data_IF_126386171966
#
_entry.id   IF_126386171966
#
_cell.length_a   1.000
_cell.length_b   1.000
_cell.length_c   1.000
_cell.angle_alpha   90.00
_cell.angle_beta   90.00
_cell.angle_gamma   90.00
#
_symmetry.space_group_name_H-M   'P 1'
#
loop_
_entity.id
_entity.type
_entity.pdbx_description
1 polymer ?
#
# COMPACT_ATOMS: atom_id res chain seq x y z
N UNK A 1 -72.26 -32.65 6.60
CA UNK A 1 -71.01 -32.02 5.80
C UNK A 1 -70.44 -30.35 5.90
N UNK A 2 -71.74 -29.59 5.28
CA UNK A 2 -71.90 -27.65 5.03
C UNK A 2 -71.31 -27.51 6.24
N UNK A 3 -71.60 -28.07 7.90
CA UNK A 3 -71.59 -27.27 9.03
C UNK A 3 -69.98 -27.08 9.16
N UNK A 4 -69.30 -28.34 8.77
CA UNK A 4 -68.08 -28.25 9.46
C UNK A 4 -66.89 -27.54 8.48
N UNK A 5 -67.71 -27.37 7.22
CA UNK A 5 -66.61 -26.58 6.22
C UNK A 5 -67.04 -24.93 6.44
N UNK A 6 -68.10 -24.58 6.82
CA UNK A 6 -67.89 -23.05 8.02
C UNK A 6 -67.25 -22.39 9.42
N UNK A 7 -66.94 -23.95 9.91
CA UNK A 7 -65.94 -23.72 11.01
C UNK A 7 -64.91 -23.86 10.63
N UNK A 8 -63.91 -24.26 9.72
CA UNK A 8 -62.92 -24.67 9.42
C UNK A 8 -62.39 -23.25 8.68
N UNK A 9 -63.82 -22.23 7.89
CA UNK A 9 -63.13 -21.29 6.86
C UNK A 9 -63.56 -20.21 8.15
N UNK A 10 -64.06 -20.09 9.27
CA UNK A 10 -63.81 -19.29 10.17
C UNK A 10 -62.68 -19.07 10.85
N UNK A 11 -62.25 -20.33 11.25
CA UNK A 11 -60.48 -20.47 11.93
C UNK A 11 -59.29 -20.17 10.97
N UNK A 12 -59.51 -20.29 9.63
CA UNK A 12 -58.55 -19.64 8.60
C UNK A 12 -58.85 -18.06 8.54
N UNK A 13 -59.91 -17.34 9.17
CA UNK A 13 -59.92 -15.94 9.05
C UNK A 13 -59.45 -15.38 10.54
N UNK A 14 -59.23 -15.99 11.25
CA UNK A 14 -58.63 -15.24 12.47
C UNK A 14 -57.23 -15.42 12.44
N UNK A 15 -56.75 -16.19 11.87
CA UNK A 15 -55.56 -15.98 11.74
C UNK A 15 -54.20 -15.28 10.99
N UNK A 16 -55.43 -13.79 10.40
CA UNK A 16 -54.63 -12.87 9.91
C UNK A 16 -54.52 -11.76 10.10
N UNK A 17 -54.95 -11.50 11.48
CA UNK A 17 -54.98 -10.20 11.96
C UNK A 17 -53.54 -10.03 13.35
N UNK A 18 -52.57 -10.33 12.57
CA UNK A 18 -51.43 -9.74 12.95
C UNK A 18 -51.26 -8.43 12.41
N UNK A 19 -51.95 -7.36 12.96
CA UNK A 19 -51.67 -5.90 12.68
C UNK A 19 -49.79 -5.74 12.82
N UNK A 20 -49.35 -5.55 11.98
CA UNK A 20 -48.10 -4.89 12.02
C UNK A 20 -48.07 -3.58 12.43
N UNK A 21 -48.12 -3.38 14.27
CA UNK A 21 -48.61 -1.98 14.90
C UNK A 21 -46.83 -1.66 14.53
N UNK A 22 -46.86 -0.92 12.97
CA UNK A 22 -45.36 -0.08 13.39
C UNK A 22 -45.56 1.16 14.09
N UNK A 23 -43.89 0.99 14.80
CA UNK A 23 -43.42 2.32 15.66
C UNK A 23 -43.27 3.49 14.42
N UNK A 24 -43.58 4.90 15.02
CA UNK A 24 -42.92 5.96 14.36
C UNK A 24 -41.95 6.75 14.81
N UNK A 25 -40.82 7.15 14.48
CA UNK A 25 -39.77 7.79 14.44
C UNK A 25 -40.09 9.42 13.97
N UNK A 26 -39.40 10.09 14.86
CA UNK A 26 -39.32 11.44 14.15
C UNK A 26 -38.31 12.63 14.56
N UNK A 27 -37.79 13.21 14.44
CA UNK A 27 -36.52 14.05 14.53
C UNK A 27 -35.87 15.20 13.80
N UNK A 28 -34.90 15.13 14.28
CA UNK A 28 -34.18 16.59 13.20
C UNK A 28 -32.99 16.67 13.37
N UNK A 29 -32.18 16.93 12.17
CA UNK A 29 -30.62 16.70 11.99
C UNK A 29 -30.23 18.01 11.71
N UNK A 30 -29.26 18.08 12.87
CA UNK A 30 -28.38 19.54 12.67
C UNK A 30 -26.76 18.96 12.49
N UNK A 31 -26.18 20.24 12.22
CA UNK A 31 -24.45 19.87 12.42
C UNK A 31 -23.84 20.40 14.02
N UNK A 32 -22.88 20.14 14.09
CA UNK A 32 -21.87 20.61 15.53
C UNK A 32 -22.22 22.46 15.56
N UNK A 33 -22.76 23.27 14.62
CA UNK A 33 -22.86 24.50 14.88
C UNK A 33 -25.12 25.05 15.44
N UNK A 34 -25.21 24.09 15.25
CA UNK A 34 -27.29 23.84 15.33
C UNK A 34 -27.69 24.37 13.86
N UNK A 35 -26.97 24.33 12.88
CA UNK A 35 -27.13 24.11 11.48
C UNK A 35 -28.22 23.14 11.01
N UNK A 36 -29.58 23.30 9.93
CA UNK A 36 -30.21 22.19 9.60
C UNK A 36 -29.54 21.51 8.65
N UNK A 37 -29.49 20.22 8.60
CA UNK A 37 -29.32 19.85 7.18
C UNK A 37 -30.40 18.88 6.91
N UNK A 38 -30.52 20.04 5.37
CA UNK A 38 -31.87 19.30 4.78
C UNK A 38 -30.97 18.00 3.64
N UNK A 39 -31.56 17.20 3.16
CA UNK A 39 -31.38 16.14 2.64
C UNK A 39 -30.27 15.10 3.43
N UNK A 40 -30.20 15.08 4.80
CA UNK A 40 -30.05 13.99 5.72
C UNK A 40 -30.32 12.68 5.52
N UNK A 41 -29.81 11.36 4.97
CA UNK A 41 -30.65 10.00 4.69
C UNK A 41 -30.74 9.79 6.51
N UNK A 42 -31.89 9.04 7.01
CA UNK A 42 -32.01 8.54 8.12
C UNK A 42 -32.25 7.13 7.49
N UNK A 43 -31.79 6.36 7.78
CA UNK A 43 -31.47 4.71 7.32
C UNK A 43 -32.10 3.96 8.45
N UNK A 44 -32.90 3.13 8.71
CA UNK A 44 -33.00 1.81 9.49
C UNK A 44 -32.01 0.79 9.04
N UNK A 45 -30.88 0.17 10.00
CA UNK A 45 -29.93 -0.61 9.37
C UNK A 45 -30.55 -2.04 9.43
N UNK A 46 -31.41 -2.18 10.18
CA UNK A 46 -31.63 -3.92 9.78
C UNK A 46 -32.15 -4.58 8.54
N UNK A 47 -33.01 -3.35 7.73
CA UNK A 47 -33.88 -3.04 6.61
C UNK A 47 -32.96 -2.02 6.08
N UNK A 48 -32.28 -1.69 5.24
CA UNK A 48 -32.03 -0.53 4.45
C UNK A 48 -32.75 0.03 3.49
N UNK A 49 -33.77 -0.87 3.26
CA UNK A 49 -35.32 -0.50 1.95
C UNK A 49 -36.27 0.90 3.03
N UNK A 50 -35.84 0.64 4.08
CA UNK A 50 -36.69 1.75 5.32
C UNK A 50 -35.98 2.71 5.37
N UNK A 51 -36.48 4.10 5.18
CA UNK A 51 -35.59 5.35 5.52
C UNK A 51 -36.07 6.23 4.83
N UNK A 52 -35.90 7.67 5.94
CA UNK A 52 -35.90 8.89 5.39
C UNK A 52 -35.20 9.73 5.24
N UNK A 53 -35.09 10.75 4.19
CA UNK A 53 -34.83 11.65 3.83
C UNK A 53 -35.36 13.49 4.54
N UNK A 54 -34.39 14.18 5.26
CA UNK A 54 -34.63 15.09 5.54
C UNK A 54 -35.26 16.64 5.18
N UNK A 55 -36.43 17.08 5.48
CA UNK A 55 -36.64 18.14 4.64
C UNK A 55 -35.82 19.12 4.96
N UNK A 56 -36.38 20.52 4.70
CA UNK A 56 -35.13 22.05 4.37
C UNK A 56 -35.41 22.21 6.14
N UNK A 57 -36.28 21.93 6.78
CA UNK A 57 -35.83 21.73 7.93
C UNK A 57 -34.77 21.45 8.98
N UNK A 58 -34.99 20.44 8.53
CA UNK A 58 -34.18 19.21 8.94
C UNK A 58 -34.48 17.95 9.81
N UNK A 59 -35.99 17.91 9.59
CA UNK A 59 -37.18 16.93 9.86
C UNK A 59 -36.92 15.84 8.91
N UNK A 60 -37.40 14.59 10.01
CA UNK A 60 -37.36 13.19 9.64
C UNK A 60 -38.82 12.66 10.25
N UNK A 61 -39.02 11.59 9.76
CA UNK A 61 -40.15 10.79 9.97
C UNK A 61 -39.83 9.72 9.14
N UNK A 62 -40.25 8.34 10.17
CA UNK A 62 -39.84 7.05 9.57
C UNK A 62 -40.91 6.00 10.45
N UNK A 63 -41.32 5.53 9.72
CA UNK A 63 -42.03 3.96 10.19
C UNK A 63 -41.25 2.77 10.30
N UNK A 64 -40.74 2.16 11.34
CA UNK A 64 -40.05 1.38 11.32
C UNK A 64 -40.90 -0.23 12.42
N UNK A 65 -40.33 -1.27 12.27
CA UNK A 65 -41.31 -2.47 13.20
C UNK A 65 -40.64 -2.10 14.39
N UNK A 66 -41.64 -2.63 15.68
CA UNK A 66 -41.40 -2.75 16.83
C UNK A 66 -40.17 -3.66 17.32
N UNK A 67 -39.73 -3.41 18.88
CA UNK A 67 -38.41 -4.06 18.65
C UNK A 67 -36.62 -3.16 19.30
N UNK A 68 -35.41 -3.98 18.75
CA UNK A 68 -34.63 -3.82 18.88
C UNK A 68 -34.30 -2.78 17.61
N UNK A 69 -34.25 -1.37 17.81
CA UNK A 69 -34.02 -0.43 16.54
C UNK A 69 -32.72 0.18 16.73
N UNK A 70 -32.35 0.32 14.92
CA UNK A 70 -30.71 0.93 14.95
C UNK A 70 -30.59 1.77 13.87
N UNK A 71 -30.97 2.90 14.07
CA UNK A 71 -30.52 4.53 12.72
C UNK A 71 -29.30 4.37 12.38
N UNK A 72 -29.03 5.04 11.54
CA UNK A 72 -28.02 5.65 10.94
C UNK A 72 -28.09 6.52 10.18
N UNK A 73 -28.02 7.85 10.44
CA UNK A 73 -27.68 9.29 9.57
C UNK A 73 -26.54 9.33 9.33
N UNK A 74 -27.25 9.96 7.88
CA UNK A 74 -25.52 9.97 6.85
C UNK A 74 -26.06 11.28 5.96
N UNK A 75 -25.03 12.36 5.99
CA UNK A 75 -24.85 13.27 5.06
C UNK A 75 -23.96 13.70 4.59
N UNK A 76 -23.86 14.13 3.19
CA UNK A 76 -22.62 14.22 2.29
C UNK A 76 -21.59 15.26 3.16
N UNK A 77 -20.05 14.48 3.37
CA UNK A 77 -18.96 15.72 4.20
C UNK A 77 -19.62 15.19 5.55
N UNK A 78 -20.60 14.79 6.07
CA UNK A 78 -20.49 14.63 7.81
C UNK A 78 -20.17 12.95 7.96
N UNK A 79 -19.80 12.69 9.06
CA UNK A 79 -19.56 11.71 9.77
C UNK A 79 -20.86 11.12 10.40
N UNK A 80 -21.10 9.86 10.01
CA UNK A 80 -22.25 9.36 10.12
C UNK A 80 -22.18 9.06 11.48
N UNK A 81 -23.57 8.92 12.18
CA UNK A 81 -23.91 9.00 13.46
C UNK A 81 -24.53 7.47 13.63
N UNK A 82 -24.74 6.69 14.63
CA UNK A 82 -25.82 5.81 14.71
C UNK A 82 -26.09 5.51 16.17
N UNK A 83 -27.54 5.88 16.42
CA UNK A 83 -28.62 5.42 17.52
C UNK A 83 -29.41 4.12 17.94
N UNK A 84 -28.89 3.57 18.97
CA UNK A 84 -29.61 1.92 19.03
C UNK A 84 -30.85 2.49 20.36
N UNK A 85 -31.69 1.74 20.39
CA UNK A 85 -32.58 1.39 21.12
C UNK A 85 -33.90 0.66 20.92
N UNK A 86 -34.60 0.99 22.21
CA UNK A 86 -35.50 -0.14 21.45
C UNK A 86 -36.80 0.37 21.65
N UNK A 87 -38.00 -0.04 20.89
CA UNK A 87 -39.22 0.45 20.26
C UNK A 87 -40.55 -0.63 20.88
N UNK A 88 -41.18 -0.03 21.83
CA UNK A 88 -42.28 -1.22 21.79
C UNK A 88 -43.69 -0.68 20.67
N UNK A 89 -44.46 -1.70 20.83
CA UNK A 89 -45.55 -1.63 19.39
C UNK A 89 -46.17 -0.78 19.85
N UNK A 90 -46.43 0.08 18.43
CA UNK A 90 -46.95 1.64 18.11
C UNK A 90 -46.41 2.41 19.11
N UNK A 91 -45.31 2.42 19.39
CA UNK A 91 -44.62 3.60 20.41
C UNK A 91 -43.82 4.82 19.36
N UNK A 92 -44.31 5.98 19.12
CA UNK A 92 -43.96 7.19 18.50
C UNK A 92 -42.27 7.35 19.61
N UNK A 93 -41.35 7.74 19.24
CA UNK A 93 -40.34 8.45 19.92
C UNK A 93 -39.19 9.70 18.98
N UNK A 94 -38.81 10.12 19.73
CA UNK A 94 -37.92 11.60 18.93
C UNK A 94 -36.57 11.00 19.36
N UNK A 95 -35.29 11.10 18.18
CA UNK A 95 -34.62 10.81 17.83
C UNK A 95 -33.80 12.26 17.11
N UNK A 96 -33.30 12.89 17.86
CA UNK A 96 -32.23 13.98 17.14
C UNK A 96 -30.94 13.47 17.08
N UNK A 97 -30.43 14.04 15.52
CA UNK A 97 -28.92 13.53 15.28
C UNK A 97 -28.45 15.04 15.28
N UNK A 98 -27.15 15.25 15.59
CA UNK A 98 -26.03 16.41 15.50
C UNK A 98 -24.70 15.76 14.82
N UNK A 99 -24.63 16.23 13.69
CA UNK A 99 -23.30 15.45 12.45
C UNK A 99 -22.42 16.28 12.74
N UNK A 100 -21.22 15.57 12.74
CA UNK A 100 -20.09 16.22 12.83
C UNK A 100 -19.48 16.59 11.44
N UNK A 101 -18.74 17.84 11.09
CA UNK A 101 -18.05 17.95 9.91
C UNK A 101 -16.86 16.55 9.62
N UNK A 102 -17.15 15.75 8.66
CA UNK A 102 -16.01 15.17 7.99
C UNK A 102 -14.59 16.03 7.69
N UNK A 103 -14.23 16.31 8.48
CA UNK A 103 -12.90 16.92 8.29
C UNK A 103 -11.91 15.69 7.92
N UNK A 104 -11.51 15.19 7.09
CA UNK A 104 -10.65 14.27 6.90
C UNK A 104 -9.15 15.38 6.79
N UNK A 105 -9.06 15.45 8.34
CA UNK A 105 -7.70 15.80 8.80
C UNK A 105 -6.65 15.20 7.57
N UNK A 106 -6.06 16.09 6.99
CA UNK A 106 -4.87 15.45 5.50
C UNK A 106 -3.76 16.29 6.64
N UNK A 107 -3.14 14.63 7.62
CA UNK A 107 -2.17 15.04 8.20
C UNK A 107 -1.44 15.90 7.22
N UNK A 108 -0.93 16.56 8.44
CA UNK A 108 0.44 17.61 7.75
C UNK A 108 1.32 16.48 7.27
N UNK A 109 1.80 16.90 5.82
CA UNK A 109 2.98 15.66 5.45
C UNK A 109 4.23 16.61 6.30
N UNK A 110 5.31 16.23 7.62
CA UNK A 110 6.12 16.24 7.66
C UNK A 110 7.53 16.23 6.53
N UNK A 111 7.98 17.22 6.44
CA UNK A 111 9.41 16.12 5.31
C UNK A 111 10.64 17.18 5.73
N UNK A 112 11.78 15.82 5.65
CA UNK A 112 12.85 16.20 6.03
C UNK A 112 13.63 16.38 4.84
N UNK A 113 13.98 18.26 4.67
CA UNK A 113 14.67 18.21 3.90
C UNK A 113 16.08 19.21 4.63
N UNK A 114 16.30 18.81 5.65
CA UNK A 114 17.49 18.98 6.51
C UNK A 114 17.49 17.64 7.58
N UNK A 115 17.92 18.36 8.61
CA UNK A 115 18.29 17.50 9.82
C UNK A 115 16.98 17.35 10.94
N UNK A 116 15.65 18.50 10.76
CA UNK A 116 14.37 18.65 11.65
C UNK A 116 13.53 18.61 9.98
N UNK A 117 12.44 18.25 10.71
CA UNK A 117 11.28 17.58 10.46
C UNK A 117 10.15 19.11 9.91
N UNK A 118 10.23 19.51 9.13
CA UNK A 118 9.30 20.82 8.55
C UNK A 118 7.88 20.46 7.99
N UNK A 119 6.85 21.14 8.05
CA UNK A 119 5.89 21.08 6.64
C UNK A 119 6.14 21.11 5.17
N UNK A 120 5.78 20.73 4.52
CA UNK A 120 5.83 20.40 3.09
C UNK A 120 6.02 22.01 2.60
N UNK A 121 5.09 23.01 2.92
CA UNK A 121 4.52 24.34 2.55
C UNK A 121 5.69 25.11 2.98
N UNK A 122 6.52 25.06 4.45
CA UNK A 122 7.88 25.62 4.83
C UNK A 122 9.06 25.50 3.45
N UNK A 123 8.96 24.28 2.73
CA UNK A 123 9.82 23.77 1.84
C UNK A 123 10.32 24.66 0.46
N UNK A 124 11.97 25.60 0.49
CA UNK A 124 11.90 26.18 -0.79
C UNK A 124 12.27 24.79 -2.07
N UNK A 125 12.34 23.86 -1.68
CA UNK A 125 12.74 22.75 -2.84
C UNK A 125 11.53 22.47 -2.94
N UNK A 126 12.00 22.21 -4.49
CA UNK A 126 11.07 21.28 -5.56
C UNK A 126 10.94 19.92 -4.87
N UNK A 127 10.20 19.18 -4.03
CA UNK A 127 10.34 17.67 -3.75
C UNK A 127 8.58 17.12 -3.74
N UNK A 128 8.60 15.70 -3.88
CA UNK A 128 7.53 15.08 -4.24
C UNK A 128 7.19 13.63 -3.13
N UNK A 129 6.73 13.87 -2.28
CA UNK A 129 6.05 12.75 -1.04
C UNK A 129 5.02 11.83 -1.96
N UNK A 130 5.65 10.53 -1.83
CA UNK A 130 4.94 9.58 -2.48
C UNK A 130 4.53 8.91 -0.85
N UNK A 131 3.38 8.57 -0.83
CA UNK A 131 2.50 7.99 0.17
C UNK A 131 2.42 6.49 0.13
N UNK A 132 2.59 5.47 1.41
CA UNK A 132 2.65 4.04 1.15
C UNK A 132 1.54 3.14 0.50
N UNK A 133 -0.17 4.21 1.02
CA UNK A 133 -1.25 3.68 -0.33
C UNK A 133 -1.01 3.60 -1.58
N UNK A 134 -0.36 4.76 -1.99
CA UNK A 134 -0.20 4.46 -3.77
C UNK A 134 1.23 3.33 -4.16
N UNK A 135 2.12 2.57 -3.22
CA UNK A 135 2.66 1.88 -3.47
C UNK A 135 2.25 0.75 -2.91
N UNK A 136 1.12 0.74 -2.11
CA UNK A 136 0.49 -0.83 -1.64
C UNK A 136 -0.61 -0.75 -3.05
N UNK A 137 -1.00 -0.04 -3.59
CA UNK A 137 -2.33 0.09 -4.83
C UNK A 137 -1.96 -0.42 -6.14
N UNK A 138 -0.42 -0.34 -5.97
CA UNK A 138 0.38 -0.29 -7.24
C UNK A 138 0.80 -2.41 -7.05
N UNK A 139 0.47 -2.84 -6.09
CA UNK A 139 0.80 -4.31 -5.92
C UNK A 139 2.68 -4.49 -6.57
N UNK A 140 3.13 -3.20 -5.98
CA UNK A 140 4.63 -2.84 -6.44
C UNK A 140 5.34 -4.10 -5.84
N UNK A 141 6.55 -4.79 -6.33
CA UNK A 141 7.37 -5.66 -5.66
C UNK A 141 8.68 -5.04 -5.74
N UNK A 142 9.13 -4.32 -5.94
CA UNK A 142 10.51 -3.33 -6.27
C UNK A 142 9.96 -1.58 -5.89
N UNK A 143 10.77 -1.10 -4.99
CA UNK A 143 10.75 0.46 -4.76
C UNK A 143 10.85 1.37 -6.16
N UNK A 144 11.75 0.90 -7.34
CA UNK A 144 12.10 1.48 -8.34
C UNK A 144 10.83 1.64 -9.10
N UNK A 145 10.35 0.78 -9.20
CA UNK A 145 8.82 0.83 -10.06
C UNK A 145 7.88 1.65 -9.76
N UNK A 146 7.59 1.92 -8.51
CA UNK A 146 6.77 3.06 -7.95
C UNK A 146 7.34 3.98 -7.68
N UNK A 147 8.57 4.61 -8.01
CA UNK A 147 9.33 5.77 -8.56
C UNK A 147 9.82 6.10 -9.50
N UNK A 148 9.83 5.47 -10.53
CA UNK A 148 10.13 5.64 -11.90
C UNK A 148 8.57 6.22 -12.56
N UNK A 149 7.73 6.03 -11.72
CA UNK A 149 6.12 6.84 -12.33
C UNK A 149 6.25 8.18 -11.84
N UNK A 150 7.29 8.64 -10.90
CA UNK A 150 7.44 9.92 -10.53
C UNK A 150 7.30 10.97 -11.16
N UNK A 151 7.18 12.19 -11.54
CA UNK A 151 6.95 12.82 -12.45
C UNK A 151 8.37 13.49 -12.07
N UNK A 152 9.91 13.93 -13.26
CA UNK A 152 10.99 14.20 -12.97
C UNK A 152 11.90 13.36 -12.16
N UNK A 153 11.53 11.71 -12.30
CA UNK A 153 12.54 11.14 -11.85
C UNK A 153 11.79 9.93 -12.54
N UNK A 154 12.97 9.30 -13.39
CA UNK A 154 12.89 8.03 -14.09
C UNK A 154 14.21 7.04 -13.33
N UNK A 155 13.92 5.75 -13.35
CA UNK A 155 15.30 4.74 -13.10
C UNK A 155 15.53 3.76 -14.46
N UNK A 156 16.84 4.29 -14.97
CA UNK A 156 17.54 3.46 -15.45
C UNK A 156 18.70 2.61 -14.86
N UNK A 157 18.41 1.31 -15.32
CA UNK A 157 19.45 0.17 -14.89
C UNK A 157 19.46 0.23 -13.40
N UNK A 158 18.63 0.55 -12.66
CA UNK A 158 18.63 0.72 -11.51
C UNK A 158 19.28 1.84 -10.40
N UNK A 159 19.88 2.89 -11.51
CA UNK A 159 20.05 4.33 -11.82
C UNK A 159 18.76 5.61 -10.96
N UNK A 160 18.79 6.23 -10.65
CA UNK A 160 18.00 6.80 -9.86
C UNK A 160 18.35 8.36 -11.08
N UNK A 161 17.52 8.95 -11.97
CA UNK A 161 18.14 10.21 -12.81
C UNK A 161 16.80 11.11 -12.38
N UNK A 162 16.97 12.33 -11.58
CA UNK A 162 16.47 13.34 -11.41
C UNK A 162 16.40 14.39 -13.15
N UNK A 163 15.39 15.20 -13.15
CA UNK A 163 15.40 15.94 -14.24
C UNK A 163 15.74 15.84 -15.41
N UNK A 164 16.49 14.58 -15.63
CA UNK A 164 17.22 14.28 -16.71
C UNK A 164 18.63 14.66 -16.80
N UNK A 165 19.17 15.32 -15.35
CA UNK A 165 20.32 16.25 -15.29
C UNK A 165 21.11 15.37 -15.33
N UNK A 166 21.77 14.04 -15.12
CA UNK A 166 22.78 14.01 -14.44
C UNK A 166 23.28 12.38 -15.43
N UNK A 167 22.45 12.52 -17.02
CA UNK A 167 23.47 11.25 -17.77
C UNK A 167 23.48 10.13 -17.07
N UNK A 168 23.49 9.00 -18.15
CA UNK A 168 23.24 7.49 -17.81
C UNK A 168 25.12 7.53 -17.23
N UNK A 169 25.80 7.03 -15.76
CA UNK A 169 26.86 7.24 -15.79
C UNK A 169 27.24 5.57 -14.88
N UNK A 170 27.04 4.62 -16.38
CA UNK A 170 27.27 3.27 -15.89
C UNK A 170 28.46 2.85 -14.93
N UNK A 171 28.83 2.56 -13.89
CA UNK A 171 29.65 2.14 -12.87
C UNK A 171 30.28 3.09 -12.45
N UNK A 172 29.74 4.28 -12.25
CA UNK A 172 30.30 5.72 -11.79
C UNK A 172 30.07 5.87 -10.11
N UNK A 173 28.71 5.60 -10.08
CA UNK A 173 27.96 6.01 -9.04
C UNK A 173 26.54 6.62 -9.10
N UNK A 174 25.74 6.47 -8.29
CA UNK A 174 24.17 7.36 -8.57
C UNK A 174 24.71 8.97 -8.00
N UNK A 175 24.25 9.57 -9.09
CA UNK A 175 24.11 11.32 -8.78
C UNK A 175 22.87 11.39 -8.11
N UNK A 176 21.67 10.96 -7.62
CA UNK A 176 21.19 10.94 -6.47
C UNK A 176 21.08 10.16 -5.16
N UNK A 177 21.17 10.70 -4.34
CA UNK A 177 21.58 9.99 -3.29
C UNK A 177 20.45 8.89 -2.61
N UNK A 178 20.52 7.91 -2.31
CA UNK A 178 18.92 6.91 -2.08
C UNK A 178 19.33 6.69 -0.28
N UNK A 179 18.77 7.43 0.63
CA UNK A 179 18.66 7.39 2.30
C UNK A 179 17.68 6.54 2.63
N UNK A 180 18.05 5.21 3.38
CA UNK A 180 16.88 4.86 4.14
C UNK A 180 16.64 4.97 5.45
N UNK A 181 16.22 5.33 6.53
CA UNK A 181 15.93 6.20 7.44
C UNK A 181 17.43 6.71 7.89
N UNK A 182 17.81 7.89 7.53
CA UNK A 182 19.04 8.89 7.63
C UNK A 182 20.46 7.79 6.83
N UNK A 183 20.20 6.38 6.55
CA UNK A 183 21.47 6.14 6.60
C UNK A 183 21.65 5.70 4.29
N UNK A 184 22.40 6.10 4.16
CA UNK A 184 22.52 5.93 2.62
C UNK A 184 22.73 4.44 2.33
N UNK A 185 21.76 4.24 0.85
CA UNK A 185 21.96 2.75 0.54
C UNK A 185 22.32 2.76 -0.81
N UNK A 186 23.50 2.63 -0.68
CA UNK A 186 24.62 2.69 -1.76
C UNK A 186 25.66 1.92 -1.63
N UNK A 187 25.86 1.08 -2.89
CA UNK A 187 26.89 -0.51 -2.85
C UNK A 187 28.27 0.34 -2.41
N UNK A 188 29.24 -0.25 -2.05
CA UNK A 188 30.23 0.45 -1.19
C UNK A 188 31.44 0.36 -2.59
N UNK A 189 31.44 -0.30 -3.82
CA UNK A 189 32.10 -0.47 -4.64
C UNK A 189 31.82 0.36 -5.69
N UNK A 190 30.62 0.73 -6.14
CA UNK A 190 30.18 1.33 -7.24
C UNK A 190 29.30 2.71 -6.75
N UNK A 191 28.73 2.75 -5.77
CA UNK A 191 27.58 4.04 -5.73
C UNK A 191 26.79 3.83 -5.96
N UNK A 192 25.66 2.29 -6.43
CA UNK A 192 24.59 2.37 -7.03
C UNK A 192 24.08 2.07 -5.78
N UNK A 193 22.37 2.66 -6.38
CA UNK A 193 21.73 2.13 -4.75
C UNK A 193 21.18 0.70 -4.92
N UNK A 194 21.43 0.27 -3.46
CA UNK A 194 20.92 -1.29 -3.22
C UNK A 194 19.34 -1.05 -3.25
N UNK A 195 18.52 -1.10 -3.91
CA UNK A 195 17.18 -1.11 -3.87
C UNK A 195 16.54 -2.61 -2.99
N UNK A 196 17.65 -3.70 -3.37
CA UNK A 196 16.74 -4.89 -2.84
C UNK A 196 17.08 -4.99 -1.15
N UNK A 197 17.87 -3.76 -0.24
CA UNK A 197 17.65 -3.81 1.55
C UNK A 197 16.26 -3.07 1.21
N UNK A 198 15.76 -2.36 0.89
CA UNK A 198 14.35 -1.32 0.67
C UNK A 198 13.44 -2.17 1.27
N UNK A 199 12.62 -1.92 2.80
CA UNK A 199 11.73 -2.84 3.41
C UNK A 199 10.39 -2.50 2.54
N UNK A 200 10.10 -2.67 1.46
CA UNK A 200 8.51 -1.89 0.89
C UNK A 200 7.43 -2.18 1.90
N UNK A 201 6.96 -3.61 2.30
CA UNK A 201 6.27 -3.30 3.44
C UNK A 201 5.91 -2.59 4.45
N UNK A 202 7.17 -1.70 4.43
CA UNK A 202 7.12 -0.96 5.85
C UNK A 202 7.60 0.30 5.64
N UNK A 203 7.30 0.81 4.52
CA UNK A 203 7.37 2.54 4.31
C UNK A 203 6.57 3.34 4.66
N UNK A 204 7.03 4.21 5.23
CA UNK A 204 5.77 5.08 5.53
C UNK A 204 5.26 6.51 4.90
N UNK A 205 6.59 6.85 3.84
CA UNK A 205 6.25 8.35 2.94
C UNK A 205 8.16 7.71 2.10
N UNK A 206 8.11 8.28 1.11
CA UNK A 206 8.85 8.87 0.65
C UNK A 206 9.07 9.93 0.29
N UNK A 207 10.02 10.91 -0.03
CA UNK A 207 10.33 11.94 -0.54
C UNK A 207 11.48 12.10 -1.16
N UNK A 208 10.43 12.79 -2.61
CA UNK A 208 12.13 13.28 -3.62
C UNK A 208 12.49 14.33 -3.66
N UNK A 209 13.62 14.87 -3.07
CA UNK A 209 13.85 16.04 -3.31
C UNK A 209 15.05 16.34 -4.64
N UNK A 210 14.31 17.23 -5.59
CA UNK A 210 14.82 17.47 -6.46
C UNK A 210 15.76 18.74 -7.19
N UNK A 211 16.87 18.62 -6.95
CA UNK A 211 17.99 19.75 -7.39
C UNK A 211 19.16 19.65 -6.12
N UNK A 212 20.12 20.92 -6.41
CA UNK A 212 21.08 20.95 -5.07
C UNK A 212 20.62 21.15 -3.80
N UNK A 213 19.70 21.17 -3.16
CA UNK A 213 19.21 21.49 -1.72
C UNK A 213 19.83 20.42 -1.48
N UNK A 214 19.32 19.20 -2.04
CA UNK A 214 19.96 18.17 -0.89
C UNK A 214 21.84 18.17 -0.35
N UNK A 215 22.29 18.91 -0.80
CA UNK A 215 23.67 18.87 0.03
C UNK A 215 23.75 18.41 1.32
N UNK A 216 22.95 18.37 2.18
CA UNK A 216 22.35 18.08 3.49
C UNK A 216 22.82 16.09 3.32
N UNK A 217 22.54 15.40 2.13
CA UNK A 217 22.50 14.28 1.94
C UNK A 217 23.76 13.31 1.43
N UNK A 218 24.57 14.31 1.73
CA UNK A 218 26.14 13.96 0.86
C UNK A 218 26.06 13.80 -0.36
N UNK A 219 27.49 13.62 -0.31
CA UNK A 219 28.11 13.76 -1.89
C UNK A 219 27.71 13.17 -3.18
N UNK A 220 27.04 12.36 -3.18
CA UNK A 220 25.90 11.52 -3.99
C UNK A 220 24.65 12.39 -4.27
N UNK A 221 24.40 13.02 -3.61
CA UNK A 221 23.36 14.03 -3.90
C UNK A 221 23.64 15.51 -4.68
N UNK A 222 23.91 14.78 -5.89
CA UNK A 222 24.16 16.24 -6.57
C UNK A 222 23.31 16.99 -8.24
N UNK A 223 22.35 15.69 -8.01
CA UNK A 223 21.13 15.77 -8.84
C UNK A 223 19.75 15.88 -8.50
N UNK A 224 19.90 15.41 -6.71
CA UNK A 224 18.80 15.28 -5.62
C UNK A 224 19.16 14.13 -4.85
N UNK A 225 17.81 13.81 -4.27
CA UNK A 225 17.81 12.88 -3.09
C UNK A 225 16.61 12.05 -3.16
N UNK A 226 16.43 11.11 -2.66
CA UNK A 226 15.69 9.84 -2.22
C UNK A 226 15.10 9.41 -1.40
N UNK A 227 15.12 9.72 -0.29
CA UNK A 227 14.56 9.57 1.08
C UNK A 227 13.30 8.85 1.77
N UNK A 228 13.91 8.01 1.92
CA UNK A 228 12.30 6.63 2.32
C UNK A 228 12.12 6.64 3.78
N UNK A 229 11.48 6.62 4.72
CA UNK A 229 11.07 6.51 5.99
C UNK A 229 10.42 4.88 6.22
N UNK A 230 11.12 4.20 7.04
CA UNK A 230 10.13 3.11 7.91
C UNK A 230 8.98 3.59 8.84
N UNK A 231 8.12 2.84 8.88
CA UNK A 231 6.95 3.15 9.89
C UNK A 231 7.50 2.57 10.92
N UNK A 232 7.40 3.37 12.39
CA UNK A 232 7.33 2.69 13.68
C UNK A 232 5.95 2.17 14.36
N UNK A 233 5.83 1.80 15.05
CA UNK A 233 4.65 0.89 15.57
C UNK A 233 3.58 2.33 16.20
N UNK A 234 2.42 1.54 15.52
CA UNK A 234 1.26 2.96 16.15
C UNK A 234 0.51 1.82 17.36
N UNK A 235 -0.28 2.38 18.59
CA UNK A 235 -1.13 1.98 19.67
C UNK A 235 -1.72 0.97 19.23
N UNK A 236 -2.06 0.45 18.29
CA UNK A 236 -2.45 -1.06 18.28
C UNK A 236 -1.44 -1.97 17.21
N UNK A 237 -1.07 -3.06 17.57
CA UNK A 237 -0.17 -4.48 16.72
C UNK A 237 -1.06 -4.49 15.45
N UNK A 238 0.27 -4.35 14.36
CA UNK A 238 0.05 -4.59 13.04
C UNK A 238 0.33 -5.87 12.52
N UNK A 239 -0.02 -6.79 11.97
CA UNK A 239 0.52 -8.05 11.29
C UNK A 239 0.31 -7.91 9.67
N UNK A 240 0.90 -7.63 8.75
CA UNK A 240 0.59 -7.86 7.46
C UNK A 240 1.21 -9.40 6.97
N UNK A 241 0.57 -10.14 5.79
CA UNK A 241 1.07 -10.53 5.22
C UNK A 241 0.70 -11.13 3.69
N UNK A 242 1.71 -10.51 3.02
CA UNK A 242 1.15 -10.93 1.31
C UNK A 242 2.00 -11.74 0.81
N UNK A 243 1.30 -12.51 -0.12
CA UNK A 243 1.70 -13.45 -0.88
C UNK A 243 1.16 -13.49 -2.35
N UNK A 244 1.99 -13.52 -3.39
CA UNK A 244 1.66 -13.16 -4.41
C UNK A 244 2.39 -14.69 -5.77
N UNK A 245 2.02 -14.79 -6.77
CA UNK A 245 2.52 -15.61 -7.48
C UNK A 245 2.36 -15.35 -8.93
N UNK A 246 2.65 -15.66 -9.96
CA UNK A 246 2.31 -15.10 -11.19
C UNK A 246 3.07 -16.05 -12.33
N UNK A 247 3.13 -16.17 -13.64
CA UNK A 247 3.70 -16.50 -14.65
C UNK A 247 3.70 -15.62 -15.93
N UNK A 248 4.86 -15.82 -16.21
CA UNK A 248 5.23 -15.47 -17.79
C UNK A 248 4.62 -15.86 -19.10
N UNK A 249 3.61 -15.06 -19.77
CA UNK A 249 3.21 -15.50 -20.97
C UNK A 249 4.31 -15.71 -21.95
N UNK A 250 3.69 -16.66 -23.22
CA UNK A 250 4.97 -16.89 -24.26
C UNK A 250 5.04 -14.53 -24.79
N UNK A 251 6.15 -14.53 -25.12
CA UNK A 251 6.45 -13.26 -25.98
C UNK A 251 6.16 -13.63 -27.78
N UNK A 252 5.12 -12.44 -27.96
CA UNK A 252 4.75 -12.61 -29.14
C UNK A 252 5.77 -12.82 -30.45
N UNK A 253 6.99 -12.68 -30.13
CA UNK A 253 8.45 -13.21 -31.39
C UNK A 253 8.67 -14.81 -31.01
N UNK A 254 8.05 -15.60 -31.93
CA UNK A 254 8.36 -17.12 -31.75
C UNK A 254 9.38 -17.57 -31.42
N UNK A 255 10.67 -16.95 -31.89
CA UNK A 255 12.26 -17.05 -31.72
C UNK A 255 12.45 -16.88 -30.02
N UNK A 256 11.55 -15.78 -29.76
CA UNK A 256 12.06 -15.33 -28.07
C UNK A 256 12.02 -16.46 -26.67
N UNK A 257 11.42 -17.35 -27.54
CA UNK A 257 10.84 -18.44 -26.54
C UNK A 257 12.05 -19.29 -26.19
N UNK A 258 12.91 -19.83 -25.31
CA UNK A 258 13.46 -20.67 -24.86
C UNK A 258 13.75 -20.97 -23.87
N UNK A 259 12.10 -21.15 -23.05
CA UNK A 259 11.67 -22.27 -21.94
C UNK A 259 11.01 -23.09 -22.71
N UNK A 260 10.98 -24.64 -21.82
CA UNK A 260 10.16 -25.55 -22.13
C UNK A 260 8.66 -25.26 -21.29
N UNK A 261 9.37 -24.55 -20.45
CA UNK A 261 7.39 -24.45 -19.79
C UNK A 261 7.39 -23.08 -19.18
N UNK A 262 6.78 -22.50 -18.89
CA UNK A 262 6.23 -21.30 -18.08
C UNK A 262 7.00 -20.59 -16.96
N UNK A 263 7.94 -19.88 -17.54
CA UNK A 263 8.66 -19.34 -16.25
C UNK A 263 7.69 -18.49 -15.06
N UNK A 264 8.05 -18.46 -13.50
CA UNK A 264 7.04 -18.64 -12.62
C UNK A 264 7.47 -17.65 -11.80
N UNK A 265 6.94 -16.29 -11.09
CA UNK A 265 7.05 -15.82 -9.71
C UNK A 265 6.66 -16.16 -8.96
N UNK A 266 7.17 -16.13 -7.74
CA UNK A 266 6.69 -16.28 -6.43
C UNK A 266 7.55 -15.39 -5.28
N UNK A 267 6.64 -14.75 -4.50
CA UNK A 267 7.52 -14.26 -3.42
C UNK A 267 6.26 -14.24 -1.96
N UNK A 268 6.72 -13.55 -1.00
CA UNK A 268 5.78 -13.57 0.09
C UNK A 268 6.28 -11.81 0.59
N UNK A 269 5.68 -11.35 1.65
CA UNK A 269 6.14 -10.13 2.06
C UNK A 269 5.40 -10.51 3.89
N UNK A 270 6.50 -10.10 4.78
CA UNK A 270 5.56 -10.68 6.22
C UNK A 270 6.13 -9.19 6.81
N UNK A 271 5.48 -8.42 7.69
CA UNK A 271 5.59 -7.40 8.87
C UNK A 271 4.56 -7.87 9.54
N UNK A 272 5.64 -7.10 10.98
CA UNK A 272 4.86 -7.33 12.37
C UNK A 272 5.01 -6.27 12.94
N UNK A 273 4.48 -5.01 13.64
CA UNK A 273 4.60 -4.02 14.57
C UNK A 273 4.25 -3.74 15.48
N UNK A 274 4.55 -3.93 17.02
CA UNK A 274 4.22 -3.63 18.13
C UNK A 274 5.10 -2.95 18.96
N UNK A 275 4.07 -2.05 19.65
CA UNK A 275 4.85 -1.12 21.12
C UNK A 275 4.68 -2.28 22.28
N UNK A 276 5.99 -2.61 22.99
CA UNK A 276 6.18 -3.11 24.48
C UNK A 276 5.91 -1.86 25.27
N UNK A 277 5.39 -1.06 25.78
CA UNK A 277 5.14 0.05 26.69
C UNK A 277 5.78 0.88 26.33
N UNK A 278 6.82 1.04 26.27
CA UNK A 278 8.35 2.16 26.00
C UNK A 278 8.94 1.70 25.07
N UNK A 279 8.91 0.36 24.03
CA UNK A 279 9.77 -0.14 23.61
C UNK A 279 8.77 -0.63 22.26
N UNK A 280 9.28 0.02 21.08
CA UNK A 280 8.40 0.01 20.00
C UNK A 280 9.07 -1.13 19.13
N UNK A 281 8.70 -1.87 18.40
CA UNK A 281 9.50 -3.56 17.75
C UNK A 281 8.50 -3.84 16.60
N UNK A 282 10.01 -3.48 14.96
CA UNK A 282 9.26 -3.59 13.74
C UNK A 282 10.02 -4.68 13.45
N UNK A 283 9.37 -6.18 12.74
CA UNK A 283 9.85 -6.94 11.94
C UNK A 283 9.62 -7.16 10.54
N UNK A 284 10.21 -7.23 9.72
CA UNK A 284 9.81 -7.78 8.75
C UNK A 284 10.86 -8.84 7.69
N UNK A 285 9.98 -8.82 6.54
CA UNK A 285 10.74 -9.86 5.67
C UNK A 285 10.13 -10.00 4.48
N UNK A 286 11.36 -10.56 3.17
CA UNK A 286 10.65 -10.55 1.84
C UNK A 286 11.68 -11.99 1.61
N UNK A 287 10.38 -12.82 0.64
CA UNK A 287 11.30 -13.92 0.00
C UNK A 287 10.87 -13.64 -1.43
N UNK A 288 11.81 -13.75 -2.53
CA UNK A 288 11.14 -13.35 -4.04
C UNK A 288 12.01 -14.07 -4.70
N UNK A 289 11.27 -14.95 -5.78
CA UNK A 289 11.98 -15.67 -6.45
C UNK A 289 11.10 -15.36 -7.93
N UNK A 290 12.23 -15.19 -8.75
CA UNK A 290 11.76 -14.78 -10.53
C UNK A 290 12.34 -15.33 -11.18
N UNK A 291 12.16 -16.26 -12.14
CA UNK A 291 11.94 -16.74 -13.09
C UNK A 291 12.93 -16.19 -14.38
N UNK A 292 12.44 -14.87 -14.07
CA UNK A 292 12.84 -13.77 -15.65
C UNK A 292 12.17 -14.77 -17.00
N UNK A 293 11.96 -13.73 -17.58
CA UNK A 293 11.36 -14.21 -19.02
C UNK A 293 11.87 -13.79 -20.38
N UNK A 294 12.91 -12.60 -20.11
CA UNK A 294 13.95 -12.55 -20.87
C UNK A 294 15.24 -12.91 -21.47
N UNK A 295 15.86 -13.69 -22.37
CA UNK A 295 16.59 -13.73 -22.88
C UNK A 295 17.08 -13.81 -24.32
N UNK A 296 18.35 -13.87 -24.69
CA UNK A 296 18.43 -13.72 -26.24
C UNK A 296 18.01 -15.57 -26.54
N UNK A 297 17.27 -15.45 -27.95
CA UNK A 297 17.26 -16.72 -28.42
C UNK A 297 18.96 -17.39 -29.19
N UNK A 298 19.02 -18.52 -28.02
CA UNK A 298 20.63 -18.97 -28.55
C UNK A 298 19.97 -20.09 -29.64
N UNK A 299 20.61 -19.85 -30.68
CA UNK A 299 20.27 -20.87 -31.65
C UNK A 299 22.14 -21.80 -31.67
N UNK A 300 21.73 -23.30 -31.91
CA UNK A 300 22.45 -24.14 -32.29
C UNK A 300 24.24 -23.71 -32.81
N UNK A 301 24.05 -22.79 -33.61
CA UNK A 301 25.47 -22.54 -34.09
C UNK A 301 25.81 -21.12 -33.60
N UNK A 302 25.53 -20.56 -32.54
CA UNK A 302 26.11 -19.66 -31.59
C UNK A 302 26.55 -19.95 -30.88
N UNK A 303 26.34 -21.28 -30.25
CA UNK A 303 26.21 -22.45 -29.08
C UNK A 303 27.79 -22.87 -29.53
N UNK A 304 27.72 -23.90 -30.49
CA UNK A 304 28.75 -24.28 -31.09
C UNK A 304 29.81 -23.96 -31.72
N UNK A 305 29.86 -21.83 -31.88
CA UNK A 305 30.84 -21.41 -32.60
C UNK A 305 32.29 -21.15 -31.56
N UNK A 306 31.09 -20.50 -30.52
CA UNK A 306 31.60 -20.04 -29.34
C UNK A 306 32.07 -20.45 -28.16
N UNK A 307 31.36 -21.00 -27.94
CA UNK A 307 31.84 -21.98 -26.44
C UNK A 307 32.27 -24.03 -27.19
N UNK A 308 33.06 -24.20 -27.78
CA UNK A 308 32.98 -25.59 -28.20
C UNK A 308 33.01 -26.80 -27.20
N UNK A 309 33.52 -26.41 -26.39
CA UNK A 309 33.93 -27.62 -24.94
C UNK A 309 33.26 -26.98 -23.33
N UNK A 310 32.47 -25.99 -23.27
CA UNK A 310 32.19 -25.65 -22.30
C UNK A 310 30.65 -25.50 -21.65
N UNK A 311 29.73 -25.28 -22.99
CA UNK A 311 28.40 -25.26 -22.57
C UNK A 311 27.68 -26.34 -22.68
N UNK A 312 27.24 -27.01 -21.98
CA UNK A 312 26.45 -28.05 -22.24
C UNK A 312 25.29 -28.39 -21.59
N UNK A 313 24.45 -27.09 -20.69
CA UNK A 313 23.45 -26.99 -20.00
C UNK A 313 22.64 -25.52 -19.83
N UNK A 314 22.24 -25.31 -21.18
CA UNK A 314 21.10 -23.90 -21.61
C UNK A 314 20.10 -23.17 -20.25
N UNK A 315 19.79 -24.09 -19.99
CA UNK A 315 18.98 -24.36 -18.22
C UNK A 315 19.41 -23.25 -17.35
N UNK A 316 20.14 -22.99 -17.35
CA UNK A 316 21.15 -21.61 -16.63
C UNK A 316 20.97 -19.88 -17.68
N UNK A 317 21.12 -20.14 -18.47
CA UNK A 317 20.92 -18.81 -19.06
C UNK A 317 19.46 -17.95 -18.80
N UNK A 318 18.25 -18.16 -17.72
CA UNK A 318 17.48 -18.13 -17.74
C UNK A 318 17.59 -16.78 -16.92
N UNK A 319 17.60 -15.26 -16.79
CA UNK A 319 17.16 -14.61 -15.62
C UNK A 319 16.06 -14.82 -13.94
N UNK A 320 17.29 -15.43 -13.32
CA UNK A 320 16.79 -15.88 -12.29
C UNK A 320 16.64 -14.63 -11.26
N UNK A 321 16.11 -14.57 -10.41
CA UNK A 321 16.71 -13.75 -8.92
C UNK A 321 16.21 -14.47 -8.06
N UNK A 322 16.59 -15.01 -7.06
CA UNK A 322 16.39 -15.44 -5.66
C UNK A 322 16.75 -14.54 -4.84
N UNK A 323 16.02 -13.79 -3.80
CA UNK A 323 15.94 -13.10 -2.47
C UNK A 323 15.39 -13.32 -1.40
N UNK A 324 16.11 -13.46 -0.54
CA UNK A 324 15.52 -13.86 1.17
C UNK A 324 16.23 -12.03 1.82
N UNK A 325 15.26 -11.47 1.98
CA UNK A 325 15.30 -10.32 3.34
C UNK A 325 14.81 -10.78 4.47
N UNK A 326 15.43 -10.43 5.63
CA UNK A 326 14.48 -9.38 6.94
C UNK A 326 15.19 -8.71 6.93
N UNK A 327 14.67 -7.44 8.30
CA UNK A 327 14.82 -6.31 8.77
C UNK A 327 13.96 -6.20 9.71
N UNK A 328 14.87 -5.62 10.93
CA UNK A 328 13.97 -5.94 12.53
C UNK A 328 14.17 -3.55 12.40
N UNK A 329 13.40 -3.27 13.09
CA UNK A 329 13.74 -2.06 14.01
C UNK A 329 13.03 -1.72 15.17
N UNK A 330 14.33 -1.47 16.33
CA UNK A 330 14.15 -1.07 17.63
C UNK A 330 14.17 0.25 18.06
N UNK A 331 13.01 0.65 18.50
CA UNK A 331 12.98 2.05 19.49
C UNK A 331 12.93 1.86 20.97
N UNK A 332 13.52 2.44 21.76
CA UNK A 332 13.56 2.85 22.95
C UNK A 332 13.42 4.11 23.60
N UNK A 333 11.91 4.30 24.05
CA UNK A 333 11.93 5.78 24.62
C UNK A 333 12.14 5.99 25.78
N UNK A 334 13.01 6.91 26.17
CA UNK A 334 13.48 6.70 27.74
C UNK A 334 12.31 7.55 28.88
N UNK A 335 11.86 6.50 29.80
CA UNK A 335 11.33 7.42 30.78
C UNK A 335 11.65 8.46 31.56
N UNK A 336 13.01 8.78 31.80
CA UNK A 336 13.84 9.22 32.33
C UNK A 336 14.06 10.80 31.66
N UNK A 337 14.49 10.63 30.40
CA UNK A 337 14.37 11.66 29.78
C UNK A 337 13.46 12.09 28.35
N UNK A 338 12.55 13.15 28.78
CA UNK A 338 11.95 13.22 27.71
C UNK A 338 12.17 13.74 26.55
N UNK A 339 12.00 12.87 25.50
CA UNK A 339 12.40 13.28 24.02
C UNK A 339 13.68 12.48 23.61
N UNK A 340 14.25 11.92 24.64
CA UNK A 340 15.24 10.92 24.20
C UNK A 340 15.04 9.57 23.78
N UNK A 341 15.09 8.88 22.50
CA UNK A 341 15.29 7.57 22.38
C UNK A 341 16.45 7.07 21.60
N UNK A 342 16.19 5.69 22.41
CA UNK A 342 17.38 4.80 21.07
C UNK A 342 17.15 4.03 20.24
N UNK A 343 17.61 4.26 19.15
CA UNK A 343 17.33 3.18 17.79
C UNK A 343 18.43 2.07 17.86
N UNK A 344 17.68 1.02 17.41
CA UNK A 344 18.96 -0.11 16.82
C UNK A 344 17.96 -0.32 15.86
N UNK A 345 18.49 -0.55 14.23
CA UNK A 345 18.07 -1.23 12.90
C UNK A 345 18.88 -2.30 12.28
N UNK A 346 18.47 -3.42 11.95
CA UNK A 346 19.41 -3.90 10.94
C UNK A 346 18.56 -4.85 9.84
N UNK A 347 19.48 -4.76 8.57
CA UNK A 347 18.51 -5.41 7.41
C UNK A 347 19.55 -6.11 7.29
N UNK A 348 19.21 -7.78 6.31
CA UNK A 348 20.18 -9.03 6.19
C UNK A 348 19.38 -9.32 4.87
N UNK A 349 20.43 -9.51 4.25
CA UNK A 349 19.86 -9.33 2.50
C UNK A 349 20.88 -10.73 1.93
N UNK A 350 20.14 -11.80 1.45
CA UNK A 350 20.69 -13.06 0.67
C UNK A 350 19.84 -13.03 -0.69
N UNK A 351 21.22 -12.40 -1.98
CA UNK A 351 20.29 -12.44 -3.14
C UNK A 351 21.44 -12.66 -4.15
N UNK A 352 20.54 -13.62 -5.35
CA UNK A 352 21.41 -14.56 -6.25
C UNK A 352 20.57 -14.05 -7.38
N UNK A 353 21.12 -13.79 -8.63
CA UNK A 353 20.75 -12.96 -9.73
C UNK A 353 21.73 -13.62 -10.71
N UNK A 354 21.41 -14.18 -11.31
CA UNK A 354 21.88 -14.72 -12.79
C UNK A 354 21.49 -13.89 -14.05
N UNK A 355 22.43 -12.96 -14.46
CA UNK A 355 22.03 -11.92 -15.77
C UNK A 355 22.88 -12.48 -17.13
N UNK A 356 21.98 -12.88 -17.61
CA UNK A 356 22.79 -13.47 -18.64
C UNK A 356 22.87 -12.48 -19.83
N UNK A 357 24.35 -11.51 -20.34
CA UNK A 357 24.73 -10.73 -21.17
C UNK A 357 24.62 -11.34 -22.27
N UNK A 358 23.61 -11.00 -23.07
CA UNK A 358 23.90 -11.63 -24.83
C UNK A 358 24.49 -10.42 -25.24
N UNK A 359 25.67 -10.65 -26.22
CA UNK A 359 26.28 -9.82 -26.86
C UNK A 359 25.79 -10.54 -28.48
N UNK A 360 25.67 -9.47 -29.54
CA UNK A 360 25.30 -10.08 -30.61
C UNK A 360 25.69 -9.21 -31.57
N UNK A 361 27.44 -9.73 -31.79
CA UNK A 361 28.11 -9.18 -32.97
C UNK A 361 28.78 -10.25 -34.16
N UNK A 362 29.07 -9.95 -35.25
CA UNK A 362 29.44 -11.19 -36.28
C UNK A 362 30.78 -11.80 -35.52
N UNK A 363 31.19 -11.64 -33.99
CA UNK A 363 32.77 -12.29 -33.82
C UNK A 363 32.41 -13.05 -32.07
N UNK A 364 31.42 -12.08 -31.70
CA UNK A 364 31.74 -12.50 -29.82
C UNK A 364 30.06 -13.14 -29.64
N UNK A 365 30.50 -13.87 -28.49
CA UNK A 365 29.83 -14.60 -28.10
C UNK A 365 28.83 -14.19 -26.92
N UNK A 366 28.45 -15.19 -26.19
CA UNK A 366 27.47 -14.83 -25.26
C UNK A 366 28.07 -15.10 -23.99
N UNK A 367 27.95 -13.41 -22.83
CA UNK A 367 28.93 -13.82 -21.96
C UNK A 367 27.80 -13.81 -20.71
N UNK A 368 27.70 -14.30 -19.78
CA UNK A 368 27.42 -14.62 -18.67
C UNK A 368 27.57 -13.83 -17.22
N UNK A 369 26.82 -13.21 -16.51
CA UNK A 369 27.64 -12.48 -14.97
C UNK A 369 26.44 -13.50 -14.49
N UNK A 370 27.34 -13.59 -13.14
CA UNK A 370 26.37 -14.46 -12.05
C UNK A 370 26.94 -13.65 -10.83
N UNK A 371 26.02 -12.77 -10.43
CA UNK A 371 26.25 -12.11 -9.13
C UNK A 371 25.79 -13.12 -7.81
N UNK A 372 26.40 -13.12 -6.55
CA UNK A 372 25.79 -13.65 -5.16
C UNK A 372 26.25 -12.62 -4.10
N UNK A 373 25.50 -11.94 -3.42
CA UNK A 373 25.20 -10.97 -2.26
C UNK A 373 25.10 -12.03 -1.00
#
# INVERSE_FOLDING_TARGET
MVKYFTSILLFFIVFNSWSQNDSKIYGRVVDESGEVLAGASVIYRTDVSIGSVTDFDGNFELSVPSGKCKLICRFTGMKSDTVTFQLAPGQTKEVNFTLFSYIKEFKEVDVKVGKFDKPIEEQTVTMVVIKPELIENKNTRSIETALDQTPGLNILDGEPQIRGGSGFTFGVGSKVAVIVDDMPMLSGDAGRPEWGFIPVENISQIEVVKGAASVLSGSSALSGSVNIRTAYPSSKPKTKINIYSGVYSKPNQPNATWWSQYPGIFGANFLHSQMFGNLDLVVGGNINYDHGYIGPPITDSIVATVFPDTITNFSESDLISKRARFNFNMRYRSKKIKGLNYGLNGNFMKMRTNMPLAWLNDSSGLYRARSEE
#
